data_IF_732687190156
#
_entry.id   IF_732687190156
#
_cell.length_a   1.000
_cell.length_b   1.000
_cell.length_c   1.000
_cell.angle_alpha   90.00
_cell.angle_beta   90.00
_cell.angle_gamma   90.00
#
_symmetry.space_group_name_H-M   'P 1'
#
loop_
_entity.id
_entity.type
_entity.pdbx_description
1 polymer ?
#
# COMPACT_ATOMS: atom_id res chain seq x y z
N UNK A 1 12.81 7.45 4.51
CA UNK A 1 11.88 7.33 3.39
C UNK A 1 12.16 8.41 2.45
N UNK A 2 12.80 8.04 1.24
CA UNK A 2 13.22 8.54 0.14
C UNK A 2 11.94 10.17 -0.12
N UNK A 3 11.93 11.20 0.33
CA UNK A 3 11.09 12.11 0.01
C UNK A 3 10.68 12.41 -1.37
N UNK A 4 9.42 11.90 -1.51
CA UNK A 4 8.69 11.21 -2.75
C UNK A 4 7.98 12.89 -3.20
N UNK A 5 8.12 13.61 -4.16
CA UNK A 5 8.08 14.67 -4.91
C UNK A 5 5.98 14.23 -4.83
N UNK A 6 6.02 15.49 -3.73
CA UNK A 6 4.18 16.39 -3.58
C UNK A 6 3.88 16.88 -4.82
N UNK A 7 2.80 17.12 -5.09
CA UNK A 7 2.66 18.02 -6.67
C UNK A 7 3.04 19.53 -6.49
N UNK A 8 3.59 20.01 -5.49
CA UNK A 8 4.66 21.12 -5.81
C UNK A 8 6.19 20.81 -5.47
N UNK A 9 6.25 20.00 -5.86
CA UNK A 9 7.84 19.11 -5.99
C UNK A 9 7.57 18.76 -7.25
N UNK A 10 6.60 18.07 -7.71
CA UNK A 10 6.84 17.55 -9.45
C UNK A 10 6.41 19.15 -10.13
N UNK A 11 5.60 19.90 -9.87
CA UNK A 11 5.61 21.27 -10.65
C UNK A 11 6.97 21.52 -10.78
N UNK A 12 7.60 21.86 -9.90
CA UNK A 12 9.08 22.22 -9.86
C UNK A 12 10.21 21.35 -10.84
N UNK A 13 9.80 19.66 -10.53
CA UNK A 13 10.31 19.91 -11.09
C UNK A 13 10.22 19.37 -13.15
N UNK A 14 8.93 19.34 -13.27
CA UNK A 14 8.62 19.48 -14.79
C UNK A 14 9.72 20.81 -15.05
N UNK A 15 9.53 22.10 -14.29
CA UNK A 15 9.79 23.49 -14.64
C UNK A 15 10.72 23.37 -14.94
N UNK A 16 11.81 22.50 -14.00
CA UNK A 16 13.58 22.56 -13.76
C UNK A 16 13.88 21.37 -15.12
N UNK A 17 13.16 20.17 -15.56
CA UNK A 17 13.48 19.57 -16.56
C UNK A 17 13.46 20.41 -17.69
N UNK A 18 11.95 21.09 -18.15
CA UNK A 18 11.64 21.93 -19.00
C UNK A 18 12.81 22.79 -19.48
N UNK A 19 13.24 23.29 -18.25
CA UNK A 19 13.89 24.10 -18.32
C UNK A 19 15.35 23.71 -18.99
N UNK A 20 15.83 22.66 -18.45
CA UNK A 20 16.87 21.93 -19.28
C UNK A 20 17.15 21.49 -20.45
N UNK A 21 15.61 21.08 -20.85
CA UNK A 21 15.55 20.84 -22.27
C UNK A 21 15.73 22.10 -23.22
N UNK A 22 15.31 22.97 -22.88
CA UNK A 22 15.30 24.54 -23.61
C UNK A 22 16.84 24.92 -23.86
N UNK A 23 17.44 24.56 -22.29
CA UNK A 23 18.66 24.93 -22.18
C UNK A 23 20.02 24.38 -23.41
N UNK A 24 19.52 22.90 -23.18
CA UNK A 24 19.94 21.73 -24.56
C UNK A 24 19.64 22.32 -25.82
N UNK A 25 18.43 22.53 -26.09
CA UNK A 25 18.22 23.15 -27.30
C UNK A 25 18.82 24.33 -27.80
N UNK A 26 18.75 25.34 -27.13
CA UNK A 26 19.61 26.62 -27.22
C UNK A 26 21.04 26.30 -27.64
N UNK A 27 22.22 25.62 -26.83
CA UNK A 27 22.86 25.20 -26.69
C UNK A 27 23.83 24.28 -28.27
N UNK A 28 22.28 23.88 -29.61
CA UNK A 28 22.59 23.62 -30.31
C UNK A 28 22.75 22.02 -30.54
N UNK A 29 22.12 21.38 -29.34
CA UNK A 29 22.60 19.63 -29.35
C UNK A 29 21.02 19.56 -30.08
N UNK A 30 21.79 17.98 -30.65
CA UNK A 30 20.31 17.33 -31.07
C UNK A 30 19.37 17.17 -30.41
N UNK A 31 18.22 17.22 -31.02
CA UNK A 31 16.84 16.98 -29.96
C UNK A 31 16.62 16.08 -29.97
N UNK A 32 17.44 14.66 -29.60
CA UNK A 32 17.48 13.23 -28.82
C UNK A 32 18.35 13.27 -27.91
N UNK A 33 19.33 14.58 -27.50
CA UNK A 33 20.46 14.70 -26.59
C UNK A 33 19.16 15.55 -25.61
N UNK A 34 18.97 16.70 -26.09
CA UNK A 34 18.10 17.55 -25.90
C UNK A 34 16.96 16.66 -24.63
N UNK A 35 15.99 15.62 -25.29
CA UNK A 35 15.38 15.08 -24.50
C UNK A 35 16.04 13.80 -23.40
N UNK A 36 17.12 13.98 -23.64
CA UNK A 36 18.11 12.99 -22.53
C UNK A 36 17.37 13.09 -21.24
N UNK A 37 17.32 14.27 -20.52
CA UNK A 37 16.99 14.52 -19.10
C UNK A 37 15.45 13.98 -18.85
N UNK A 38 14.31 13.85 -19.98
CA UNK A 38 13.02 13.15 -19.40
C UNK A 38 13.34 11.62 -19.47
N UNK A 39 13.85 11.25 -20.66
CA UNK A 39 14.26 9.86 -20.75
C UNK A 39 14.70 9.10 -19.56
N UNK A 40 15.91 9.98 -18.74
CA UNK A 40 16.69 9.59 -17.81
C UNK A 40 15.74 9.29 -16.21
N UNK A 41 14.38 10.15 -15.96
CA UNK A 41 13.52 10.62 -15.22
C UNK A 41 12.76 9.28 -15.71
N UNK A 42 12.33 9.09 -17.01
CA UNK A 42 11.62 7.80 -17.23
C UNK A 42 11.96 6.68 -16.55
N UNK A 43 13.09 6.45 -17.22
CA UNK A 43 14.07 5.40 -16.64
C UNK A 43 14.15 5.26 -14.74
N UNK A 44 14.28 6.04 -14.04
CA UNK A 44 14.24 6.46 -12.69
C UNK A 44 13.21 6.00 -12.08
N UNK A 45 11.74 6.05 -12.64
CA UNK A 45 10.61 5.76 -12.44
C UNK A 45 10.37 4.37 -12.78
N UNK A 46 10.91 4.10 -13.60
CA UNK A 46 10.70 2.93 -14.06
C UNK A 46 11.47 1.79 -13.23
N UNK A 47 12.71 2.12 -12.42
CA UNK A 47 13.40 1.38 -11.52
C UNK A 47 12.47 1.89 -9.90
N UNK A 48 12.41 2.64 -9.59
CA UNK A 48 11.61 3.13 -8.40
C UNK A 48 10.36 2.26 -8.30
N UNK A 49 9.48 2.01 -9.45
CA UNK A 49 8.08 1.46 -9.06
C UNK A 49 8.49 -0.34 -9.50
N UNK A 50 9.58 -0.83 -10.25
CA UNK A 50 10.02 -2.13 -10.07
C UNK A 50 10.44 -2.32 -8.15
N UNK A 51 11.14 -1.74 -7.87
CA UNK A 51 11.47 -1.47 -5.86
C UNK A 51 10.39 -1.69 -5.25
N UNK A 52 9.09 -0.68 -5.80
CA UNK A 52 7.98 -0.67 -5.05
C UNK A 52 6.59 -2.26 -5.42
N UNK A 53 7.21 -2.07 -6.54
CA UNK A 53 6.15 -4.14 -7.06
C UNK A 53 6.54 -4.90 -5.95
N UNK A 54 7.98 -4.92 -6.06
CA UNK A 54 9.16 -6.07 -5.02
C UNK A 54 8.43 -5.78 -3.79
N UNK A 55 8.34 -4.69 -3.01
CA UNK A 55 8.23 -4.40 -1.79
C UNK A 55 6.54 -5.04 -1.51
N UNK A 56 5.81 -4.59 -2.31
CA UNK A 56 4.29 -4.56 -1.89
C UNK A 56 3.89 -6.31 -2.29
N UNK A 57 4.38 -6.61 -3.53
CA UNK A 57 4.33 -8.36 -4.03
C UNK A 57 4.86 -9.03 -1.83
N UNK A 58 5.60 -8.93 -1.67
CA UNK A 58 6.26 -9.31 -0.19
C UNK A 58 5.63 -9.07 0.92
N UNK A 59 4.62 -7.76 1.21
CA UNK A 59 3.85 -7.66 2.12
C UNK A 59 2.53 -8.83 1.85
N UNK A 60 1.97 -8.97 0.26
CA UNK A 60 1.05 -9.70 -0.02
C UNK A 60 1.13 -10.93 0.55
N UNK A 61 2.56 -11.39 0.35
CA UNK A 61 2.40 -12.63 0.89
C UNK A 61 2.65 -12.91 2.25
N UNK A 62 2.67 -11.83 3.13
CA UNK A 62 2.71 -11.79 4.41
C UNK A 62 1.11 -11.69 4.67
N UNK A 63 0.13 -10.91 4.38
CA UNK A 63 -1.02 -11.17 4.36
C UNK A 63 -1.77 -12.86 4.05
N UNK A 64 -1.36 -13.22 2.96
CA UNK A 64 -1.71 -14.14 3.06
C UNK A 64 -1.46 -15.58 3.90
N UNK A 65 -0.15 -15.65 4.38
CA UNK A 65 -0.03 -16.34 5.64
C UNK A 65 -0.65 -15.85 6.99
N UNK A 66 -1.34 -14.80 7.20
CA UNK A 66 -1.87 -14.96 8.56
C UNK A 66 -3.40 -15.48 8.85
N UNK A 67 -4.19 -15.52 7.34
CA UNK A 67 -5.45 -16.33 7.61
C UNK A 67 -5.38 -17.18 8.06
N UNK A 68 -4.49 -18.54 7.96
CA UNK A 68 -4.45 -20.08 8.48
C UNK A 68 -4.08 -20.06 10.47
N UNK A 69 -3.13 -18.56 9.98
CA UNK A 69 -2.34 -18.89 11.82
C UNK A 69 -3.19 -18.17 12.72
N UNK A 70 -4.38 -17.07 12.45
CA UNK A 70 -5.29 -16.53 13.29
C UNK A 70 -6.48 -18.20 13.71
N UNK A 71 -6.54 -18.60 12.49
CA UNK A 71 -7.47 -20.27 12.88
C UNK A 71 -7.12 -21.21 13.95
N UNK A 72 -5.68 -21.40 13.81
CA UNK A 72 -4.78 -22.64 14.36
C UNK A 72 -5.10 -22.06 16.06
N UNK A 73 -5.08 -20.41 16.39
CA UNK A 73 -4.88 -20.26 17.96
C UNK A 73 -6.20 -20.27 18.30
N UNK A 74 -5.95 -21.29 19.39
CA UNK A 74 -6.56 -21.10 20.50
C UNK A 74 -7.25 -22.37 21.65
N UNK A 75 -7.11 -22.31 22.72
CA UNK A 75 -8.38 -22.80 23.35
C UNK A 75 -8.41 -22.04 24.85
N UNK A 76 -7.38 -20.90 25.40
CA UNK A 76 -7.74 -20.79 26.83
C UNK A 76 -7.89 -19.46 26.78
N UNK A 77 -8.62 -19.04 28.25
CA UNK A 77 -9.86 -17.74 27.97
C UNK A 77 -8.59 -16.73 28.11
N UNK A 78 -7.19 -16.90 28.95
CA UNK A 78 -6.36 -15.64 28.77
C UNK A 78 -5.75 -15.46 27.95
N UNK A 79 -5.52 -16.37 26.78
CA UNK A 79 -5.03 -16.11 25.15
C UNK A 79 -6.26 -15.54 24.64
N UNK A 80 -7.60 -16.04 24.51
CA UNK A 80 -8.71 -15.45 24.27
C UNK A 80 -8.71 -13.31 23.92
N UNK A 81 -8.32 -13.06 25.42
CA UNK A 81 -8.18 -11.37 25.91
C UNK A 81 -6.72 -10.96 25.17
N UNK A 82 -5.56 -12.02 25.06
CA UNK A 82 -4.58 -11.39 24.72
C UNK A 82 -4.80 -11.22 22.95
N UNK A 83 -5.44 -12.37 22.44
CA UNK A 83 -5.88 -12.32 21.03
C UNK A 83 -6.60 -11.48 20.36
N UNK A 84 -7.26 -10.76 21.07
CA UNK A 84 -8.64 -9.48 20.75
C UNK A 84 -7.26 -8.21 20.76
N UNK A 85 -6.89 -7.96 21.83
CA UNK A 85 -5.64 -6.93 22.02
C UNK A 85 -4.80 -6.64 20.85
N UNK A 86 -4.13 -8.15 20.40
CA UNK A 86 -3.63 -8.34 19.11
C UNK A 86 -4.19 -8.48 17.93
N UNK A 87 -5.50 -8.69 17.58
CA UNK A 87 -6.52 -8.17 16.82
C UNK A 87 -6.65 -6.93 16.38
N UNK A 88 -7.14 -6.23 17.23
CA UNK A 88 -7.24 -4.58 17.15
C UNK A 88 -5.69 -3.67 16.52
N UNK A 89 -4.73 -4.78 17.65
CA UNK A 89 -3.41 -3.53 17.10
C UNK A 89 -3.34 -3.90 15.81
N UNK A 90 -2.73 -5.35 14.98
CA UNK A 90 -3.04 -5.64 13.13
C UNK A 90 -4.31 -4.96 12.82
N UNK A 91 -5.52 -4.65 13.28
CA UNK A 91 -6.53 -3.74 12.85
C UNK A 91 -5.66 -2.54 12.16
N UNK A 92 -4.89 -1.83 13.10
CA UNK A 92 -4.70 -0.89 12.88
C UNK A 92 -3.41 -0.64 12.10
N UNK A 93 -3.07 -1.70 11.96
CA UNK A 93 -1.42 -1.81 11.33
C UNK A 93 -1.97 -2.20 9.28
N UNK A 94 -3.19 -3.08 9.35
CA UNK A 94 -3.69 -3.01 8.06
C UNK A 94 -4.09 -1.85 7.74
N UNK A 95 -5.01 -0.79 8.61
CA UNK A 95 -5.91 0.26 8.16
C UNK A 95 -4.54 1.34 7.36
N UNK A 96 -2.99 1.26 7.91
CA UNK A 96 -2.47 1.87 8.07
C UNK A 96 -1.63 1.60 6.69
N UNK A 97 -1.41 0.46 6.59
CA UNK A 97 -0.65 -0.08 5.14
C UNK A 97 -1.81 -0.43 4.03
N UNK A 98 -3.41 0.47 3.85
CA UNK A 98 -4.49 0.36 3.00
C UNK A 98 -3.88 2.02 2.64
N UNK A 99 -4.25 2.86 3.75
CA UNK A 99 -3.83 3.83 3.50
C UNK A 99 -2.67 4.54 3.01
N UNK A 100 -1.46 3.98 3.00
CA UNK A 100 0.00 4.20 2.35
C UNK A 100 -0.78 3.09 1.19
N UNK A 101 -0.73 2.74 0.64
CA UNK A 101 -1.26 2.12 -0.71
C UNK A 101 -2.32 2.48 -1.70
N UNK A 102 -2.85 3.45 -0.99
CA UNK A 102 -3.49 4.51 -1.18
C UNK A 102 -3.25 5.57 -1.76
N UNK A 103 -2.25 6.23 -0.86
CA UNK A 103 -1.24 7.38 -1.27
C UNK A 103 -0.37 6.89 -2.35
N UNK A 104 0.25 5.86 -2.39
CA UNK A 104 1.25 4.86 -3.52
C UNK A 104 0.42 5.35 -5.09
N UNK A 105 -1.39 4.43 -5.03
CA UNK A 105 -1.90 5.28 -5.86
C UNK A 105 -1.74 6.55 -6.59
N UNK A 106 -2.51 7.18 -5.31
CA UNK A 106 -2.21 8.57 -5.91
C UNK A 106 -1.26 9.14 -6.44
N UNK A 107 0.21 8.72 -6.02
CA UNK A 107 1.71 9.22 -6.74
C UNK A 107 1.49 8.60 -7.93
N UNK A 108 1.47 7.68 -8.48
CA UNK A 108 1.39 7.45 -9.95
C UNK A 108 0.69 7.68 -10.66
N UNK A 109 -0.49 8.36 -10.21
CA UNK A 109 -1.71 9.06 -11.06
C UNK A 109 -0.69 10.64 -10.93
N UNK A 110 -0.10 11.12 -10.02
CA UNK A 110 0.72 11.99 -10.10
C UNK A 110 1.99 12.41 -10.93
N UNK A 111 2.22 11.32 -11.02
CA UNK A 111 3.76 10.76 -12.17
C UNK A 111 3.03 10.94 -13.85
N UNK A 112 2.15 10.43 -13.82
CA UNK A 112 1.41 10.19 -15.01
C UNK A 112 0.72 12.00 -15.65
N UNK A 113 0.58 12.25 -15.03
CA UNK A 113 0.18 13.67 -15.21
C UNK A 113 1.10 14.27 -15.08
N UNK A 114 2.27 14.35 -14.71
CA UNK A 114 4.22 14.65 -15.08
C UNK A 114 4.49 14.49 -15.99
N UNK A 115 4.43 13.34 -16.62
CA UNK A 115 5.31 13.35 -17.80
C UNK A 115 3.93 13.31 -18.95
N UNK A 116 2.96 13.84 -18.46
CA UNK A 116 1.70 14.01 -19.59
C UNK A 116 2.31 15.47 -19.90
N UNK A 117 2.09 16.68 -19.07
CA UNK A 117 2.88 17.71 -18.69
C UNK A 117 4.41 18.19 -19.22
N UNK A 118 5.02 17.07 -19.86
CA UNK A 118 6.63 17.02 -20.27
C UNK A 118 6.44 16.80 -21.66
N UNK A 119 5.23 16.27 -22.38
CA UNK A 119 4.74 15.68 -23.93
C UNK A 119 5.10 14.05 -23.76
N UNK A 120 5.42 13.47 -22.67
CA UNK A 120 6.22 12.61 -23.22
C UNK A 120 5.74 11.01 -22.53
N UNK A 121 5.76 10.36 -23.35
CA UNK A 121 5.17 8.79 -23.59
C UNK A 121 6.14 7.81 -23.41
N UNK A 122 5.57 6.70 -22.36
CA UNK A 122 6.56 5.81 -22.13
C UNK A 122 5.97 4.62 -22.40
N UNK A 123 5.62 3.48 -23.05
CA UNK A 123 4.89 2.21 -23.21
C UNK A 123 5.42 1.06 -21.93
N UNK A 124 6.79 1.40 -21.75
CA UNK A 124 7.69 0.96 -20.77
C UNK A 124 7.13 1.17 -18.87
N UNK A 125 6.52 2.71 -19.19
CA UNK A 125 6.67 2.85 -17.70
C UNK A 125 4.83 2.84 -17.30
N UNK A 126 4.18 3.08 -18.48
CA UNK A 126 2.49 2.37 -17.98
C UNK A 126 2.30 0.84 -18.31
N UNK A 127 3.21 0.30 -18.45
CA UNK A 127 2.92 -1.13 -18.13
C UNK A 127 3.19 -1.54 -16.93
N UNK A 128 4.59 -0.57 -16.40
CA UNK A 128 4.74 -1.18 -14.99
C UNK A 128 4.35 -0.32 -13.60
N UNK A 129 3.01 0.97 -14.19
CA UNK A 129 1.98 1.56 -13.09
C UNK A 129 1.18 0.84 -13.24
N UNK A 130 0.82 0.36 -14.29
CA UNK A 130 -0.32 -0.91 -14.48
C UNK A 130 -0.36 -2.01 -13.52
N UNK A 131 1.25 -2.71 -13.99
CA UNK A 131 1.38 -3.71 -12.48
C UNK A 131 1.35 -3.56 -11.32
N UNK A 132 2.13 -2.36 -11.29
CA UNK A 132 1.87 -1.68 -9.83
C UNK A 132 0.79 -1.72 -8.90
N UNK A 133 0.07 -1.06 -9.76
CA UNK A 133 -1.81 -0.46 -9.76
C UNK A 133 -2.50 -1.77 -9.34
N UNK A 134 -2.46 -2.77 -10.31
CA UNK A 134 -3.09 -4.05 -10.34
C UNK A 134 -2.50 -4.72 -8.58
N UNK A 135 -1.25 -4.62 -8.51
CA UNK A 135 -0.79 -5.21 -6.93
C UNK A 135 -1.21 -4.86 -5.60
N UNK A 136 -1.29 -2.94 -5.90
CA UNK A 136 -2.22 -2.72 -4.87
C UNK A 136 -3.46 -2.62 -5.12
N UNK A 137 -4.29 -2.77 -5.17
CA UNK A 137 -5.57 -3.22 -5.81
C UNK A 137 -5.69 -4.64 -5.03
N UNK A 138 -5.02 -5.77 -5.44
CA UNK A 138 -5.09 -7.26 -5.08
C UNK A 138 -4.69 -7.02 -3.24
N UNK A 139 -3.69 -6.28 -3.30
CA UNK A 139 -3.00 -6.43 -1.53
C UNK A 139 -4.49 -5.61 -0.75
N UNK A 140 -5.31 -4.52 -1.68
CA UNK A 140 -5.98 -3.19 -0.64
C UNK A 140 -6.79 -5.06 -0.39
N UNK A 141 -7.46 -5.78 -1.35
CA UNK A 141 -8.77 -7.11 -1.72
C UNK A 141 -7.91 -7.71 -0.27
N UNK A 142 -6.66 -8.23 0.01
CA UNK A 142 -6.17 -9.03 0.60
C UNK A 142 -6.49 -8.60 2.52
N UNK A 143 -5.79 -7.45 2.67
CA UNK A 143 -5.76 -6.64 3.77
C UNK A 143 -7.37 -6.51 3.89
N UNK A 144 -8.17 -6.18 3.39
CA UNK A 144 -9.75 -6.60 3.67
C UNK A 144 -9.97 -7.75 4.18
N UNK A 145 -9.84 -8.76 3.65
CA UNK A 145 -10.42 -9.90 3.34
C UNK A 145 -9.77 -10.26 4.73
N UNK A 146 -8.62 -9.83 5.39
CA UNK A 146 -8.43 -9.89 6.92
C UNK A 146 -9.00 -9.35 8.12
N UNK A 147 -9.27 -8.42 7.83
CA UNK A 147 -9.94 -7.18 8.55
C UNK A 147 -10.93 -7.87 8.87
N UNK A 148 -11.80 -8.49 7.97
CA UNK A 148 -12.72 -8.98 8.01
C UNK A 148 -13.12 -10.92 8.50
N UNK A 149 -12.05 -11.37 8.68
CA UNK A 149 -11.38 -12.67 9.52
C UNK A 149 -11.78 -11.99 11.09
N UNK A 150 -10.54 -10.97 10.92
CA UNK A 150 -10.10 -10.46 12.68
C UNK A 150 -11.75 -9.77 13.13
N UNK A 151 -12.34 -9.21 12.53
CA UNK A 151 -14.08 -9.24 12.86
C UNK A 151 -14.96 -10.31 13.87
N UNK A 152 -14.83 -11.44 12.63
CA UNK A 152 -15.69 -12.45 12.80
C UNK A 152 -15.00 -12.92 13.87
N UNK A 153 -13.51 -13.26 14.10
CA UNK A 153 -13.07 -13.72 15.14
C UNK A 153 -13.34 -13.15 16.41
N UNK A 154 -13.19 -11.77 16.44
CA UNK A 154 -13.52 -11.06 17.60
C UNK A 154 -14.70 -11.50 18.14
N UNK A 155 -15.88 -11.22 17.14
CA UNK A 155 -17.25 -11.45 17.56
C UNK A 155 -17.87 -12.72 18.26
N UNK A 156 -16.36 -13.75 17.48
CA UNK A 156 -17.12 -15.16 18.24
C UNK A 156 -16.80 -15.23 19.28
N UNK A 157 -15.49 -14.71 19.36
CA UNK A 157 -15.04 -14.66 21.43
C UNK A 157 -15.86 -13.61 21.91
N UNK A 158 -16.17 -12.65 21.33
CA UNK A 158 -17.25 -11.77 22.78
C UNK A 158 -18.33 -13.02 22.89
N UNK A 159 -18.91 -13.28 21.91
CA UNK A 159 -20.24 -14.21 21.92
C UNK A 159 -19.66 -15.12 23.44
N UNK A 160 -18.96 -15.65 22.58
CA UNK A 160 -18.54 -16.80 23.93
C UNK A 160 -18.45 -16.48 25.03
N UNK A 161 -17.17 -14.92 25.30
CA UNK A 161 -17.14 -14.68 26.64
C UNK A 161 -18.82 -13.80 27.28
N UNK A 162 -19.91 -13.84 26.61
CA UNK A 162 -20.91 -13.31 27.10
C UNK A 162 -21.77 -14.60 27.80
N UNK A 163 -21.82 -15.51 26.76
CA UNK A 163 -21.92 -16.74 27.24
C UNK A 163 -21.51 -17.33 28.44
N UNK A 164 -20.63 -17.50 28.98
CA UNK A 164 -19.36 -17.57 30.04
C UNK A 164 -20.10 -17.14 31.02
N UNK A 165 -19.59 -15.64 31.01
CA UNK A 165 -20.25 -14.92 32.32
C UNK A 165 -21.74 -14.81 32.77
N UNK A 166 -22.88 -15.07 31.58
CA UNK A 166 -24.13 -15.32 31.65
C UNK A 166 -24.44 -16.75 32.50
N UNK A 167 -23.88 -17.72 32.11
CA UNK A 167 -23.90 -18.79 32.47
C UNK A 167 -23.41 -18.81 34.59
N UNK A 168 -21.93 -18.33 34.70
CA UNK A 168 -21.62 -18.26 35.94
C UNK A 168 -22.53 -17.40 36.67
N UNK A 169 -22.79 -16.21 36.05
CA UNK A 169 -23.98 -15.31 36.82
C UNK A 169 -25.59 -16.55 37.14
N UNK A 170 -26.05 -16.92 36.09
CA UNK A 170 -26.78 -17.80 36.70
C UNK A 170 -26.44 -19.01 37.28
N UNK A 171 -25.92 -19.73 37.34
CA UNK A 171 -25.30 -20.47 38.69
C UNK A 171 -25.18 -19.68 40.08
N UNK A 172 -24.20 -18.42 39.92
CA UNK A 172 -24.42 -17.53 41.26
C UNK A 172 -25.81 -17.32 41.62
N UNK A 173 -26.62 -17.24 41.08
CA UNK A 173 -28.21 -17.24 41.62
C UNK A 173 -28.70 -18.55 42.20
N UNK A 174 -28.16 -19.50 41.67
CA UNK A 174 -28.85 -20.81 42.12
C UNK A 174 -28.43 -21.08 43.47
N UNK A 175 -27.19 -20.65 44.01
CA UNK A 175 -26.41 -20.76 44.95
C UNK A 175 -27.13 -19.94 46.08
#
# INVERSE_FOLDING_TARGET
MSHLPTGASARRLVDAVQKLERSLAHAGLPRFVARLPVCWLAWYYCRMLDEKIARITRIAGKFDRWGPAIREASPKAQEKLEMLDLDRSMRTDIEFTKVTMMDLRSYCEDIDRMFGELGYESAGLKRRQAAFLAILDASCASASRMQDALTRHDDAVLARLRAEADSAAAQAARA
#
